data_IF_036840828345
#
_entry.id   IF_036840828345
#
_cell.length_a   1.000
_cell.length_b   1.000
_cell.length_c   1.000
_cell.angle_alpha   90.00
_cell.angle_beta   90.00
_cell.angle_gamma   90.00
#
_symmetry.space_group_name_H-M   'P 1'
#
loop_
_entity.id
_entity.type
_entity.pdbx_description
1 polymer ?
#
# COMPACT_ATOMS: atom_id res chain seq x y z
N UNK A 1 2.39 -4.11 14.50
CA UNK A 1 2.56 -1.94 13.87
C UNK A 1 3.60 -2.07 14.95
N UNK A 2 4.17 -1.40 14.93
CA UNK A 2 5.41 -0.53 16.31
C UNK A 2 4.93 0.99 16.80
N UNK A 3 4.11 1.30 15.63
CA UNK A 3 3.53 2.83 15.86
C UNK A 3 2.04 2.23 15.78
N UNK A 4 0.84 2.86 16.86
CA UNK A 4 -0.37 2.82 17.08
C UNK A 4 -0.98 3.77 16.20
N UNK A 5 -2.01 3.79 15.80
CA UNK A 5 -2.39 4.95 14.44
C UNK A 5 -2.91 6.27 14.56
N UNK A 6 -3.27 6.40 16.18
CA UNK A 6 -2.98 7.70 16.69
C UNK A 6 -2.06 8.71 16.90
N UNK A 7 -0.99 7.70 17.33
CA UNK A 7 0.78 8.40 17.25
C UNK A 7 1.17 8.96 15.71
N UNK A 8 0.77 7.71 14.82
CA UNK A 8 0.78 7.70 13.74
C UNK A 8 0.22 9.60 12.42
N UNK A 9 -1.08 9.53 13.43
CA UNK A 9 -1.57 10.98 13.04
C UNK A 9 -1.46 11.67 13.21
N UNK A 10 -0.74 12.06 14.78
CA UNK A 10 -0.24 13.20 15.29
C UNK A 10 1.01 13.39 15.02
N UNK A 11 1.87 12.63 14.96
CA UNK A 11 3.46 12.87 14.22
C UNK A 11 3.14 13.04 12.70
N UNK A 12 2.81 12.71 11.48
CA UNK A 12 2.61 13.24 10.24
C UNK A 12 1.73 14.14 10.50
N UNK A 13 0.73 14.70 11.50
CA UNK A 13 0.34 16.22 11.13
C UNK A 13 0.91 17.30 11.86
N UNK A 14 2.25 16.93 12.22
CA UNK A 14 2.99 17.95 12.93
C UNK A 14 4.19 18.54 11.82
N UNK A 15 4.14 17.70 10.92
CA UNK A 15 5.02 18.22 10.02
C UNK A 15 4.20 18.42 8.22
N UNK A 16 3.18 17.92 8.01
CA UNK A 16 2.48 18.66 7.63
C UNK A 16 0.88 18.40 7.51
N UNK A 17 0.24 19.29 7.05
CA UNK A 17 -1.11 19.40 6.91
C UNK A 17 -2.12 17.75 6.48
N UNK A 18 -2.56 16.88 6.97
CA UNK A 18 -3.35 16.16 6.51
C UNK A 18 -5.07 16.69 6.06
N UNK A 19 -5.46 16.18 4.84
CA UNK A 19 -6.94 16.78 4.10
C UNK A 19 -7.74 15.30 3.93
N UNK A 20 -8.54 15.65 3.92
CA UNK A 20 -9.52 14.54 3.53
C UNK A 20 -9.68 13.97 2.21
N UNK A 21 -9.13 12.31 2.32
CA UNK A 21 -9.03 11.35 0.95
C UNK A 21 -7.50 10.93 1.39
N UNK A 22 -6.48 11.80 2.20
CA UNK A 22 -5.07 11.36 2.55
C UNK A 22 -4.97 9.66 3.35
N UNK A 23 -4.48 9.20 2.50
CA UNK A 23 -4.09 7.79 2.52
C UNK A 23 -2.94 7.35 3.20
N UNK A 24 -3.20 6.87 4.17
CA UNK A 24 -1.49 6.93 5.55
C UNK A 24 -1.24 5.25 5.25
N UNK A 25 0.02 4.89 4.83
CA UNK A 25 0.55 3.32 4.90
C UNK A 25 0.95 3.03 5.94
N UNK A 26 0.46 2.16 6.88
CA UNK A 26 0.52 1.98 8.12
C UNK A 26 1.95 0.95 8.36
N UNK A 27 2.51 0.60 7.44
CA UNK A 27 3.66 -0.13 6.80
C UNK A 27 3.10 -1.77 6.83
N UNK A 28 3.64 -2.83 6.73
CA UNK A 28 3.50 -4.53 6.63
C UNK A 28 4.20 -4.98 7.14
N UNK A 29 3.78 -6.35 7.82
CA UNK A 29 4.43 -7.12 8.39
C UNK A 29 6.17 -7.64 8.03
N UNK A 30 6.59 -8.64 8.53
CA UNK A 30 7.50 -8.91 7.60
C UNK A 30 7.30 -10.10 7.07
N UNK A 31 7.90 -10.68 5.55
CA UNK A 31 7.82 -11.57 4.42
C UNK A 31 7.85 -11.17 3.27
N UNK A 32 7.99 -9.80 3.10
CA UNK A 32 8.18 -9.24 2.05
C UNK A 32 9.32 -9.96 0.76
N UNK A 33 9.12 -9.84 -0.40
CA UNK A 33 10.06 -10.47 -1.01
C UNK A 33 9.72 -10.15 -2.42
N UNK A 34 10.63 -10.62 -3.64
CA UNK A 34 10.53 -10.69 -4.95
C UNK A 34 9.29 -11.15 -6.12
N UNK A 35 8.45 -10.30 -6.41
CA UNK A 35 7.66 -10.17 -7.49
C UNK A 35 7.83 -10.26 -9.18
N UNK A 36 7.07 -11.39 -9.29
CA UNK A 36 7.55 -11.68 -10.85
C UNK A 36 6.40 -11.77 -11.70
N UNK A 37 6.72 -11.31 -13.07
CA UNK A 37 5.55 -11.40 -13.87
C UNK A 37 4.57 -12.55 -14.04
N UNK A 38 3.39 -12.76 -13.98
CA UNK A 38 3.00 -14.05 -14.20
C UNK A 38 2.17 -14.24 -12.58
N UNK A 39 2.88 -13.85 -11.67
CA UNK A 39 1.91 -13.98 -10.19
C UNK A 39 1.13 -13.50 -10.61
N UNK A 40 -0.26 -13.42 -9.17
CA UNK A 40 -1.47 -13.30 -8.93
C UNK A 40 -1.24 -12.64 -7.40
N UNK A 41 -1.27 -11.56 -7.14
CA UNK A 41 -1.14 -11.24 -5.95
C UNK A 41 -2.39 -10.97 -5.28
N UNK A 42 -2.66 -11.46 -4.08
CA UNK A 42 -3.69 -11.45 -2.93
C UNK A 42 -3.18 -10.76 -1.55
N UNK A 43 -3.88 -9.52 -1.25
CA UNK A 43 -4.01 -9.28 0.18
C UNK A 43 -5.30 -8.45 0.21
N UNK A 44 -5.39 -8.14 1.70
CA UNK A 44 -6.41 -7.67 1.96
C UNK A 44 -5.98 -7.53 3.65
N UNK A 45 -6.95 -7.28 4.21
CA UNK A 45 -7.32 -6.76 6.11
C UNK A 45 -8.59 -7.69 5.93
N UNK A 46 -8.44 -8.83 7.24
CA UNK A 46 -9.31 -9.62 7.28
C UNK A 46 -10.62 -8.69 7.63
N UNK A 47 -11.93 -9.60 7.32
CA UNK A 47 -13.41 -8.74 7.87
C UNK A 47 -13.48 -7.71 7.34
N UNK A 48 -12.25 -6.34 6.51
CA UNK A 48 -12.53 -5.40 5.97
C UNK A 48 -12.44 -5.02 4.37
N UNK A 49 -11.57 -6.14 3.67
CA UNK A 49 -11.41 -5.77 2.27
C UNK A 49 -10.30 -6.94 2.10
N UNK A 50 -10.94 -7.56 0.75
CA UNK A 50 -9.68 -8.47 -0.64
C UNK A 50 -9.92 -7.54 -1.36
N UNK A 51 -8.48 -8.08 -1.96
CA UNK A 51 -7.71 -7.37 -3.07
C UNK A 51 -7.43 -8.31 -4.14
N UNK A 52 -6.84 -8.55 -5.41
CA UNK A 52 -6.17 -9.36 -5.99
C UNK A 52 -5.52 -8.77 -7.51
N UNK A 53 -4.96 -8.64 -7.63
CA UNK A 53 -4.12 -8.46 -8.88
C UNK A 53 -3.53 -8.99 -9.81
N UNK A 54 -3.02 -9.17 -11.14
CA UNK A 54 -2.39 -9.45 -11.67
C UNK A 54 -0.90 -8.90 -11.74
N UNK A 55 0.27 -9.54 -11.40
CA UNK A 55 1.30 -9.25 -12.13
C UNK A 55 1.90 -9.06 -13.30
N UNK A 56 1.83 -7.96 -14.23
CA UNK A 56 2.16 -7.96 -15.36
C UNK A 56 3.26 -7.23 -16.05
N UNK A 57 3.58 -7.47 -17.02
CA UNK A 57 5.26 -6.15 -17.69
C UNK A 57 3.97 -4.70 -17.97
N UNK A 58 4.77 -3.81 -17.65
CA UNK A 58 4.64 -2.91 -18.14
C UNK A 58 4.36 -2.13 -19.22
N UNK A 59 3.47 -2.28 -20.55
CA UNK A 59 3.82 -2.33 -21.95
C UNK A 59 3.63 -0.92 -22.14
N UNK A 60 5.28 -0.45 -22.44
CA UNK A 60 5.11 1.25 -22.77
C UNK A 60 4.70 1.55 -24.28
N UNK A 61 3.86 1.49 -24.88
CA UNK A 61 3.59 2.10 -26.15
C UNK A 61 4.04 3.31 -26.07
N UNK A 62 4.78 3.96 -26.45
CA UNK A 62 5.26 5.25 -27.17
C UNK A 62 4.69 5.63 -28.26
N UNK A 63 3.63 5.84 -28.44
CA UNK A 63 3.29 6.35 -29.66
C UNK A 63 4.14 8.05 -29.69
N UNK A 64 5.00 7.68 -30.89
CA UNK A 64 5.49 8.72 -31.60
C UNK A 64 4.73 9.91 -32.56
#
# INVERSE_FOLDING_TARGET
MIFKIPFLISYISSIMTLMEGDVILTGTPEGVGPVRVGQKIKAGITDLIDVEFDVQRRNRSFST
#
